data_IF_754793770460
#
_entry.id   IF_754793770460
#
_cell.length_a   1.000
_cell.length_b   1.000
_cell.length_c   1.000
_cell.angle_alpha   90.00
_cell.angle_beta   90.00
_cell.angle_gamma   90.00
#
_symmetry.space_group_name_H-M   'P 1'
#
loop_
_entity.id
_entity.type
_entity.pdbx_description
1 polymer ?
#
# COMPACT_ATOMS: atom_id res chain seq x y z
N UNK A 1 -3.23 -21.35 3.21
CA UNK A 1 -4.95 -21.13 2.63
C UNK A 1 -4.49 -21.40 1.07
N UNK A 2 -6.02 -21.75 0.54
CA UNK A 2 -5.89 -22.19 -0.56
C UNK A 2 -5.93 -20.94 -1.62
N UNK A 3 -5.59 -21.65 -3.19
CA UNK A 3 -5.68 -19.96 -4.02
C UNK A 3 -7.19 -19.31 -3.71
N UNK A 4 -8.09 -20.02 -4.00
CA UNK A 4 -9.48 -19.39 -4.09
C UNK A 4 -9.69 -18.33 -2.99
N UNK A 5 -9.73 -19.23 -1.44
CA UNK A 5 -9.58 -18.10 -0.23
C UNK A 5 -9.13 -17.14 -0.46
N UNK A 6 -7.44 -17.36 -1.06
CA UNK A 6 -6.29 -15.95 -1.34
C UNK A 6 -7.41 -14.96 -2.09
N UNK A 7 -7.33 -15.45 -3.12
CA UNK A 7 -8.08 -14.25 -4.14
C UNK A 7 -9.96 -13.90 -3.62
N UNK A 8 -10.40 -14.79 -2.60
CA UNK A 8 -11.26 -13.58 -2.35
C UNK A 8 -10.98 -12.30 -1.12
N UNK A 9 -9.87 -12.97 -0.41
CA UNK A 9 -9.20 -12.19 1.22
C UNK A 9 -8.73 -11.36 -0.07
N UNK A 10 -7.83 -11.18 -1.43
CA UNK A 10 -7.41 -10.35 -2.34
C UNK A 10 -8.23 -9.22 -2.65
N UNK A 11 -9.57 -9.94 -2.38
CA UNK A 11 -10.63 -8.89 -3.44
C UNK A 11 -11.29 -8.39 -2.49
N UNK A 12 -11.42 -8.85 -1.27
CA UNK A 12 -11.95 -7.85 0.02
C UNK A 12 -10.99 -6.80 0.24
N UNK A 13 -9.58 -7.14 0.21
CA UNK A 13 -8.57 -5.78 0.82
C UNK A 13 -8.56 -4.76 -0.56
N UNK A 14 -8.46 -4.81 -1.52
CA UNK A 14 -8.94 -3.89 -2.81
C UNK A 14 -9.91 -3.45 -2.68
N UNK A 15 -11.33 -4.22 -2.58
CA UNK A 15 -12.20 -3.09 -2.26
C UNK A 15 -12.49 -2.05 -0.90
N UNK A 16 -11.87 -2.81 0.38
CA UNK A 16 -11.47 -1.80 1.24
C UNK A 16 -10.76 -0.65 1.07
N UNK A 17 -9.69 -0.57 -0.07
CA UNK A 17 -9.30 0.60 -0.21
C UNK A 17 -9.95 1.37 -1.28
N UNK A 18 -11.39 1.12 -1.74
CA UNK A 18 -12.29 1.73 -2.81
C UNK A 18 -11.31 1.87 -4.16
N UNK A 19 -10.30 1.26 -4.57
CA UNK A 19 -8.87 1.61 -5.52
C UNK A 19 -10.59 0.96 -6.46
N UNK A 20 -10.21 1.47 -7.90
CA UNK A 20 -10.55 0.62 -9.18
C UNK A 20 -9.55 0.08 -9.25
N UNK A 21 -9.96 -1.69 -9.92
CA UNK A 21 -9.19 -2.31 -10.62
C UNK A 21 -9.28 -3.57 -11.39
N UNK A 22 -8.71 -3.25 -12.20
CA UNK A 22 -8.70 -4.86 -13.34
C UNK A 22 -8.08 -5.87 -12.98
N UNK A 23 -8.85 -7.10 -13.06
CA UNK A 23 -8.78 -8.20 -12.62
C UNK A 23 -7.85 -8.55 -14.37
N UNK A 24 -6.76 -9.85 -13.39
CA UNK A 24 -6.26 -10.12 -14.81
C UNK A 24 -5.90 -11.46 -14.08
N UNK A 25 -5.28 -12.58 -15.40
CA UNK A 25 -4.59 -14.03 -15.05
C UNK A 25 -3.80 -14.05 -15.99
N UNK A 26 -2.33 -13.70 -15.50
CA UNK A 26 -1.40 -14.11 -16.40
C UNK A 26 -0.96 -15.58 -16.49
N UNK A 27 -1.48 -16.13 -15.34
CA UNK A 27 -1.40 -17.88 -15.37
C UNK A 27 -2.39 -18.61 -14.93
N UNK A 28 -3.43 -19.03 -15.73
CA UNK A 28 -4.68 -19.19 -15.00
C UNK A 28 -4.36 -20.93 -14.15
N UNK A 29 -5.56 -20.42 -12.62
CA UNK A 29 -5.12 -21.23 -11.73
C UNK A 29 -4.21 -21.12 -10.67
N UNK A 30 -3.43 -20.16 -10.83
CA UNK A 30 -2.03 -20.43 -10.40
C UNK A 30 -2.04 -18.97 -10.01
N UNK A 31 -2.78 -17.57 -10.51
CA UNK A 31 -2.05 -16.63 -10.21
C UNK A 31 -3.44 -15.56 -10.63
N UNK A 32 -3.74 -14.56 -9.90
CA UNK A 32 -4.40 -13.27 -10.04
C UNK A 32 -3.77 -11.92 -10.05
N UNK A 33 -3.97 -11.07 -10.83
CA UNK A 33 -3.35 -9.94 -10.71
C UNK A 33 -4.37 -8.84 -10.44
N UNK A 34 -4.48 -8.04 -9.75
CA UNK A 34 -5.58 -6.71 -9.39
C UNK A 34 -4.35 -5.64 -9.45
N UNK A 35 -4.90 -5.07 -11.10
CA UNK A 35 -3.95 -4.01 -11.79
C UNK A 35 -4.90 -2.52 -11.56
N UNK A 36 -4.27 -1.64 -10.49
CA UNK A 36 -4.32 -0.69 -10.60
C UNK A 36 -4.03 0.08 -11.09
N UNK A 37 -4.22 0.76 -12.38
CA UNK A 37 -3.83 1.33 -13.03
C UNK A 37 -3.94 2.87 -12.79
N UNK A 38 -4.24 3.51 -12.03
CA UNK A 38 -4.81 4.70 -11.60
C UNK A 38 -3.25 4.97 -10.30
N UNK A 39 -2.83 4.41 -10.12
CA UNK A 39 -1.70 4.43 -8.83
C UNK A 39 -0.25 3.72 -9.53
N UNK A 40 -0.52 2.98 -10.72
CA UNK A 40 0.52 2.38 -11.16
C UNK A 40 1.05 1.23 -10.46
N UNK A 41 -0.05 0.12 -9.51
CA UNK A 41 0.72 -0.64 -9.03
C UNK A 41 -0.29 -2.24 -9.62
N UNK A 42 0.79 -3.34 -9.38
CA UNK A 42 0.21 -4.37 -9.81
C UNK A 42 0.23 -5.60 -8.65
N UNK A 43 -1.25 -5.76 -7.90
CA UNK A 43 -0.82 -7.06 -6.64
C UNK A 43 -1.08 -8.04 -6.82
N UNK A 44 -0.31 -8.82 -7.27
CA UNK A 44 -0.22 -10.55 -7.45
C UNK A 44 -0.70 -11.32 -6.36
N UNK A 45 -1.80 -12.31 -6.40
CA UNK A 45 -2.32 -13.21 -5.87
C UNK A 45 -1.48 -14.64 -6.06
N UNK A 46 -0.59 -15.47 -5.90
CA UNK A 46 -0.34 -16.96 -6.39
C UNK A 46 0.27 -17.98 -5.21
N UNK A 47 0.17 -18.82 -5.68
CA UNK A 47 0.69 -20.32 -5.12
C UNK A 47 2.10 -20.20 -5.02
N UNK A 48 2.82 -20.66 -3.87
CA UNK A 48 4.18 -20.12 -3.12
C UNK A 48 5.16 -20.86 -4.41
N UNK A 49 4.77 -21.97 -4.82
CA UNK A 49 5.82 -22.73 -5.64
C UNK A 49 5.76 -22.59 -6.70
N UNK A 50 4.81 -21.71 -7.02
CA UNK A 50 5.02 -21.01 -8.92
C UNK A 50 5.76 -19.63 -8.87
N UNK A 51 6.74 -19.05 -7.82
CA UNK A 51 6.80 -17.95 -7.73
C UNK A 51 7.53 -17.47 -9.26
N UNK A 52 8.43 -18.14 -9.72
CA UNK A 52 9.48 -17.81 -10.45
C UNK A 52 8.58 -17.47 -11.87
N UNK A 53 8.17 -18.49 -12.12
CA UNK A 53 6.94 -18.49 -13.61
C UNK A 53 6.38 -17.00 -13.16
N UNK A 54 5.23 -16.92 -11.74
CA UNK A 54 4.73 -15.63 -11.76
C UNK A 54 5.84 -14.74 -11.70
N UNK A 55 6.98 -14.26 -11.09
CA UNK A 55 7.86 -13.18 -11.52
C UNK A 55 7.91 -12.71 -12.83
N UNK A 56 8.31 -13.61 -13.46
CA UNK A 56 8.78 -13.01 -14.72
C UNK A 56 7.88 -12.67 -15.61
N UNK A 57 7.02 -13.68 -15.43
CA UNK A 57 5.46 -13.27 -16.12
C UNK A 57 4.74 -12.22 -15.95
N UNK A 58 5.25 -11.48 -14.38
CA UNK A 58 4.39 -10.52 -14.20
C UNK A 58 5.92 -9.28 -14.67
N UNK A 59 6.83 -9.40 -14.61
CA UNK A 59 7.81 -8.29 -14.75
C UNK A 59 7.84 -8.03 -16.52
N UNK A 60 7.60 -8.77 -17.25
CA UNK A 60 7.34 -9.14 -18.98
C UNK A 60 6.04 -8.17 -18.99
N UNK A 61 4.91 -8.43 -18.36
CA UNK A 61 3.71 -7.84 -18.56
C UNK A 61 2.92 -6.21 -18.58
N UNK A 62 3.95 -6.36 -17.26
CA UNK A 62 3.80 -5.40 -16.62
C UNK A 62 5.26 -4.45 -15.84
N UNK A 63 5.76 -3.70 -17.46
CA UNK A 63 7.57 -3.66 -16.52
C UNK A 63 7.34 -2.16 -16.01
N UNK A 64 6.49 -1.00 -16.02
CA UNK A 64 6.57 0.19 -15.66
C UNK A 64 5.89 -0.12 -14.06
N UNK A 65 5.29 -0.96 -13.63
CA UNK A 65 4.35 -0.99 -12.42
C UNK A 65 4.98 -1.37 -11.09
N UNK A 66 4.52 -0.51 -10.17
CA UNK A 66 4.78 -1.56 -8.84
C UNK A 66 3.97 -2.24 -8.64
N UNK A 67 5.14 -3.67 -8.02
CA UNK A 67 4.51 -4.93 -7.89
C UNK A 67 5.05 -5.34 -7.00
N UNK A 68 3.44 -5.74 -6.29
CA UNK A 68 3.46 -6.69 -4.63
C UNK A 68 3.02 -8.26 -4.91
N UNK A 69 3.61 -9.10 -4.55
CA UNK A 69 3.91 -10.44 -4.43
C UNK A 69 2.90 -10.78 -3.49
N UNK A 70 1.93 -11.52 -3.47
CA UNK A 70 1.28 -11.94 -2.26
C UNK A 70 1.09 -13.34 -2.66
N UNK A 71 1.37 -14.61 -1.47
CA UNK A 71 1.50 -16.20 -1.67
C UNK A 71 0.36 -16.15 -1.13
N UNK A 72 0.15 -17.46 -0.62
CA UNK A 72 -0.81 -18.72 -0.23
C UNK A 72 -0.62 -19.02 1.19
N UNK A 73 0.98 -18.41 1.40
CA UNK A 73 1.52 -18.60 2.76
C UNK A 73 1.73 -17.12 3.78
N UNK A 74 1.63 -16.35 2.88
CA UNK A 74 1.93 -14.95 3.33
C UNK A 74 0.84 -14.39 4.81
N UNK A 75 1.45 -13.64 5.76
CA UNK A 75 0.35 -12.94 6.53
C UNK A 75 0.06 -11.93 5.45
N UNK A 76 -1.43 -12.06 5.60
CA UNK A 76 -2.30 -10.82 4.68
C UNK A 76 -2.41 -9.65 5.04
N UNK A 77 -2.16 -9.60 6.61
CA UNK A 77 -2.20 -8.43 7.82
C UNK A 77 -0.69 -7.50 7.37
N UNK A 78 0.10 -7.91 7.31
CA UNK A 78 1.07 -7.35 7.02
C UNK A 78 1.24 -6.83 5.39
N UNK A 79 1.17 -8.01 4.51
CA UNK A 79 0.41 -7.80 2.98
C UNK A 79 -0.28 -6.06 2.58
N UNK A 80 -1.54 -6.35 3.34
CA UNK A 80 -2.88 -5.41 3.40
C UNK A 80 -1.66 -4.04 3.55
N UNK A 81 -0.73 -4.05 4.41
CA UNK A 81 0.03 -2.60 4.72
C UNK A 81 0.98 -2.78 3.55
N UNK A 82 1.89 -3.85 3.44
CA UNK A 82 2.76 -3.62 1.86
C UNK A 82 2.02 -2.93 0.78
N UNK A 83 0.79 -3.55 0.37
CA UNK A 83 0.05 -2.63 -0.68
C UNK A 83 -0.85 -1.27 -0.58
N UNK A 84 -0.90 -1.01 0.46
CA UNK A 84 -1.35 0.46 0.68
C UNK A 84 -0.20 1.39 1.23
N UNK A 85 1.12 0.75 1.38
CA UNK A 85 2.17 1.70 1.19
C UNK A 85 2.81 2.14 -0.24
N UNK A 86 2.87 0.80 -1.01
CA UNK A 86 2.85 1.21 -2.78
C UNK A 86 1.63 2.01 -3.32
N UNK A 87 0.66 1.54 -2.93
CA UNK A 87 -0.60 2.62 -3.14
C UNK A 87 -0.33 4.38 -3.01
N UNK A 88 -0.04 4.25 -1.21
CA UNK A 88 0.37 5.37 -1.09
C UNK A 88 1.69 6.70 -2.05
N UNK A 89 2.90 5.44 -2.10
CA UNK A 89 3.54 6.02 -3.28
C UNK A 89 3.15 6.82 -4.57
N UNK A 90 1.65 6.39 -5.21
CA UNK A 90 1.29 6.99 -6.45
C UNK A 90 0.36 7.56 -6.27
N UNK A 91 0.54 8.36 -4.71
CA UNK A 91 -0.44 9.56 -4.46
C UNK A 91 -1.61 9.29 -3.84
N UNK A 92 -1.86 7.54 -3.26
CA UNK A 92 -3.51 7.32 -3.12
C UNK A 92 -3.76 8.41 -2.02
N UNK A 93 -2.91 8.68 -0.78
CA UNK A 93 -3.62 9.08 0.44
C UNK A 93 -3.87 10.36 0.21
N UNK A 94 -3.27 11.19 -0.98
CA UNK A 94 -3.55 12.50 -1.46
C UNK A 94 -5.26 12.04 -2.27
N UNK A 95 -5.59 11.16 -3.02
CA UNK A 95 -6.69 11.35 -3.48
C UNK A 95 -8.00 10.97 -2.59
N UNK A 96 -7.34 9.33 -1.77
CA UNK A 96 -8.71 9.67 -0.96
C UNK A 96 -9.45 10.53 -0.06
N UNK A 97 -8.14 11.37 0.79
CA UNK A 97 -8.30 12.80 1.22
C UNK A 97 -9.39 13.57 0.49
N UNK A 98 -9.10 13.64 -0.86
CA UNK A 98 -10.00 14.51 -2.01
C UNK A 98 -11.60 13.51 -1.89
N UNK A 99 -11.15 12.09 -2.13
CA UNK A 99 -12.57 11.70 -2.85
C UNK A 99 -13.70 11.30 -1.95
N UNK A 100 -12.68 10.88 -0.67
CA UNK A 100 -13.60 10.11 0.56
C UNK A 100 -12.55 10.63 1.83
N UNK A 101 -12.83 11.86 2.19
CA UNK A 101 -12.26 12.39 3.44
C UNK A 101 -12.61 11.77 4.75
N UNK A 102 -13.92 11.28 4.81
CA UNK A 102 -14.02 10.46 6.13
C UNK A 102 -13.24 8.49 5.99
N UNK A 103 -12.96 8.26 4.90
CA UNK A 103 -12.13 7.18 4.81
C UNK A 103 -10.81 7.34 5.35
N UNK A 104 -10.51 8.36 4.71
CA UNK A 104 -9.20 8.80 4.62
C UNK A 104 -8.93 9.14 6.10
N UNK A 105 -9.61 10.17 7.00
CA UNK A 105 -9.65 10.30 8.45
C UNK A 105 -9.59 8.86 9.32
N UNK A 106 -10.83 7.55 8.93
CA UNK A 106 -10.62 6.41 9.37
C UNK A 106 -9.40 5.44 9.46
N UNK A 107 -8.94 5.75 8.21
CA UNK A 107 -7.44 4.95 7.92
C UNK A 107 -6.58 5.43 9.05
N UNK A 108 -6.30 6.98 9.24
CA UNK A 108 -4.92 7.36 9.06
C UNK A 108 -5.50 7.35 11.12
N UNK A 109 -6.59 7.45 11.38
CA UNK A 109 -6.94 7.69 13.23
C UNK A 109 -7.53 6.61 13.37
N UNK A 110 -8.56 5.82 13.26
CA UNK A 110 -8.84 4.94 13.49
C UNK A 110 -8.48 3.17 13.37
N UNK A 111 -7.41 2.99 12.28
CA UNK A 111 -6.96 2.31 11.62
C UNK A 111 -5.21 2.38 12.28
N UNK A 112 -4.76 3.52 12.80
CA UNK A 112 -3.81 3.92 13.27
C UNK A 112 -2.54 3.77 12.01
N UNK A 113 -3.32 4.09 10.81
CA UNK A 113 -2.09 4.28 10.04
C UNK A 113 -1.01 5.24 9.59
N UNK A 114 -1.65 6.49 10.21
CA UNK A 114 -0.90 7.52 10.37
C UNK A 114 0.18 7.27 11.20
N UNK A 115 0.23 6.65 12.33
CA UNK A 115 1.76 6.10 12.91
C UNK A 115 2.70 5.24 12.16
N UNK A 116 2.12 4.15 11.58
CA UNK A 116 2.70 3.52 10.53
C UNK A 116 3.41 4.42 9.39
N UNK A 117 2.52 5.47 8.61
CA UNK A 117 3.62 5.99 7.70
C UNK A 117 4.71 6.69 8.38
N UNK A 118 4.32 7.58 9.51
CA UNK A 118 5.83 7.99 10.06
C UNK A 118 6.57 7.31 10.56
N UNK A 119 6.44 6.18 11.65
CA UNK A 119 7.93 5.41 11.63
C UNK A 119 8.59 4.62 10.25
N UNK A 120 7.55 4.39 9.74
CA UNK A 120 7.83 3.84 7.69
C UNK A 120 8.96 5.32 7.30
N UNK A 121 8.25 6.44 7.02
CA UNK A 121 9.01 7.59 6.80
C UNK A 121 10.47 7.43 7.72
N UNK A 122 10.44 7.42 8.82
CA UNK A 122 11.82 7.56 9.63
C UNK A 122 12.85 6.53 9.57
N UNK A 123 12.04 5.28 9.17
CA UNK A 123 13.19 4.18 9.07
C UNK A 123 13.87 4.26 7.24
N UNK A 124 12.88 4.90 6.49
CA UNK A 124 13.24 5.11 5.37
C UNK A 124 14.85 6.41 5.09
N UNK A 125 14.36 7.26 5.78
CA UNK A 125 15.47 8.59 5.86
C UNK A 125 16.28 8.48 7.01
N UNK A 126 16.26 7.53 7.50
CA UNK A 126 17.23 7.32 8.84
C UNK A 126 18.80 8.05 8.95
N UNK A 127 19.27 8.67 9.87
CA UNK A 127 20.28 9.61 9.79
C UNK A 127 20.84 10.03 8.14
N UNK A 128 19.63 10.26 7.29
CA UNK A 128 20.51 11.37 6.21
C UNK A 128 20.46 12.61 6.35
N UNK A 129 21.54 13.27 6.62
CA UNK A 129 21.50 14.70 6.21
C UNK A 129 20.69 15.58 5.51
N UNK A 130 20.26 14.90 4.14
CA UNK A 130 19.48 15.68 3.24
C UNK A 130 18.08 16.14 4.01
N UNK A 131 17.72 14.52 5.02
CA UNK A 131 16.22 14.67 5.14
C UNK A 131 15.94 15.46 6.66
N UNK A 132 17.08 15.79 7.32
CA UNK A 132 17.22 16.19 8.48
C UNK A 132 15.98 17.46 9.26
N UNK A 133 15.84 17.75 8.26
CA UNK A 133 14.09 18.70 8.58
C UNK A 133 12.95 17.87 8.71
N UNK A 134 12.30 16.45 7.52
CA UNK A 134 11.84 15.94 7.64
C UNK A 134 12.00 15.08 8.76
N UNK A 135 12.70 14.28 9.01
CA UNK A 135 12.87 13.65 10.05
C UNK A 135 12.81 13.98 11.46
N UNK A 136 12.80 15.47 11.87
CA UNK A 136 12.73 16.51 13.09
C UNK A 136 10.99 16.43 12.56
N UNK A 137 10.69 16.79 11.60
CA UNK A 137 9.22 16.95 11.56
C UNK A 137 8.57 15.62 11.97
N UNK A 138 8.72 14.84 11.29
CA UNK A 138 7.74 13.25 11.88
C UNK A 138 8.03 13.13 13.14
N UNK A 139 9.46 13.40 13.68
CA UNK A 139 9.73 12.82 15.02
C UNK A 139 8.97 13.69 16.22
N UNK A 140 8.51 14.81 16.06
CA UNK A 140 7.26 15.96 16.56
C UNK A 140 6.01 15.47 16.35
N UNK A 141 5.98 14.85 14.75
CA UNK A 141 4.75 14.52 14.68
C UNK A 141 3.98 13.38 15.29
N UNK A 142 4.90 12.47 15.32
CA UNK A 142 4.96 11.14 16.55
C UNK A 142 4.74 11.67 17.90
N UNK A 143 5.13 12.69 18.58
CA UNK A 143 4.48 12.84 20.16
C UNK A 143 3.41 13.61 19.80
N UNK A 144 2.36 13.79 18.95
CA UNK A 144 0.83 14.84 18.70
C UNK A 144 0.18 13.28 18.50
N UNK A 145 -1.10 13.27 19.18
CA UNK A 145 -2.39 12.45 18.22
C UNK A 145 -2.58 13.09 16.50
N UNK A 146 -3.09 11.80 16.09
CA UNK A 146 -3.13 12.23 14.55
C UNK A 146 -4.09 12.64 14.58
N UNK A 147 -5.45 13.38 14.81
CA UNK A 147 -6.36 13.93 15.30
C UNK A 147 -5.96 15.07 15.29
N UNK A 148 -4.67 16.20 15.76
CA UNK A 148 -3.73 17.20 16.14
C UNK A 148 -3.59 17.76 14.45
N UNK A 149 -2.84 16.54 14.17
CA UNK A 149 -2.01 16.73 12.84
C UNK A 149 -2.58 16.61 11.86
N UNK A 150 -4.01 16.50 11.96
CA UNK A 150 -4.82 16.29 10.65
C UNK A 150 -5.59 17.33 10.94
N UNK A 151 -5.64 18.24 11.80
CA UNK A 151 -6.55 19.62 11.92
C UNK A 151 -5.61 20.56 11.76
N UNK A 152 -4.07 20.92 11.65
CA UNK A 152 -3.21 21.63 11.57
C UNK A 152 -2.59 21.41 9.99
N UNK A 153 -2.41 20.40 9.22
CA UNK A 153 -1.82 19.68 8.38
C UNK A 153 -2.52 18.54 7.87
N UNK A 154 -3.94 18.50 7.25
CA UNK A 154 -4.17 17.72 6.52
C UNK A 154 -3.66 16.57 5.68
N UNK A 155 -2.57 17.25 4.72
CA UNK A 155 -1.97 16.89 3.96
C UNK A 155 -0.74 16.42 4.45
N UNK A 156 -0.09 16.23 5.43
CA UNK A 156 0.76 15.89 6.51
C UNK A 156 0.82 14.15 6.24
N UNK A 157 -0.20 13.80 5.63
CA UNK A 157 -0.07 12.15 5.70
C UNK A 157 -0.05 11.66 4.10
N UNK A 158 -0.24 12.75 2.98
CA UNK A 158 -0.47 12.72 1.37
C UNK A 158 0.54 11.57 1.43
N UNK A 159 1.79 12.07 1.29
CA UNK A 159 3.07 11.88 1.02
C UNK A 159 3.39 10.15 1.54
N UNK A 160 4.36 9.60 1.04
CA UNK A 160 5.09 8.22 0.87
C UNK A 160 6.55 8.21 0.52
N UNK A 161 8.03 8.42 1.16
CA UNK A 161 9.29 8.17 -0.27
C UNK A 161 9.03 7.10 -0.31
N UNK A 162 9.95 6.77 -2.00
CA UNK A 162 10.19 5.51 -2.45
C UNK A 162 11.18 5.01 -1.59
#
# INVERSE_FOLDING_TARGET
MIFDELEASLTMMMNAFRVGYKLDRIIKSISVQFVVHQFGLVVTGFIASEYKIILDSVNQKYPDYRKIFISNEDNLLEKKDEVLWALSQGGYLKWLRSKYSRDFKNLVVMQEFGRKIIEQRLRIWNKSMKYNYLIEYNESALRQPATYMLSIDPSFYDFMPE
#
